data_IF_375257784658
#
_entry.id   IF_375257784658
#
_cell.length_a   1.000
_cell.length_b   1.000
_cell.length_c   1.000
_cell.angle_alpha   90.00
_cell.angle_beta   90.00
_cell.angle_gamma   90.00
#
_symmetry.space_group_name_H-M   'P 1'
#
loop_
_entity.id
_entity.type
_entity.pdbx_description
1 polymer ?
#
# COMPACT_ATOMS: atom_id res chain seq x y z
N UNK A 1 -17.76 -2.72 0.82
CA UNK A 1 -16.80 -4.03 1.00
C UNK A 1 -15.76 -4.32 0.02
N UNK A 2 -15.92 -4.51 -1.35
CA UNK A 2 -14.80 -4.60 -2.11
C UNK A 2 -13.56 -3.45 -2.53
N UNK A 3 -13.74 -2.32 -2.32
CA UNK A 3 -12.75 -1.14 -2.46
C UNK A 3 -11.39 -1.61 -0.60
N UNK A 4 -12.61 -1.81 0.20
CA UNK A 4 -11.73 -1.62 1.56
C UNK A 4 -10.72 -3.14 1.60
N UNK A 5 -11.06 -4.32 1.01
CA UNK A 5 -10.47 -5.50 0.58
C UNK A 5 -9.29 -5.13 -0.63
N UNK A 6 -9.73 -4.33 -1.80
CA UNK A 6 -8.95 -4.58 -2.09
C UNK A 6 -7.83 -3.73 -1.95
N UNK A 7 -8.34 -2.17 -1.36
CA UNK A 7 -7.11 -1.79 -0.85
C UNK A 7 -6.20 -2.38 0.24
N UNK A 8 -6.27 -2.90 0.88
CA UNK A 8 -5.72 -3.39 2.27
C UNK A 8 -4.85 -4.70 1.28
N UNK A 9 -5.00 -5.52 0.39
CA UNK A 9 -4.19 -6.71 -0.44
C UNK A 9 -2.94 -5.84 -0.99
N UNK A 10 -3.51 -4.26 -1.70
CA UNK A 10 -2.63 -3.78 -2.48
C UNK A 10 -1.70 -3.02 -1.52
N UNK A 11 -2.11 -2.53 -0.51
CA UNK A 11 -0.98 -1.83 0.90
C UNK A 11 0.02 -3.00 1.47
N UNK A 12 -0.73 -4.09 1.26
CA UNK A 12 0.18 -5.20 2.38
C UNK A 12 1.19 -5.63 1.00
N UNK A 13 0.65 -6.34 -0.12
CA UNK A 13 1.21 -7.03 -0.81
C UNK A 13 2.64 -5.96 -1.90
N UNK A 14 2.30 -4.55 -1.79
CA UNK A 14 3.36 -3.02 -2.30
C UNK A 14 4.20 -3.19 -0.91
N UNK A 15 3.87 -3.16 0.37
CA UNK A 15 4.56 -2.68 1.31
C UNK A 15 5.87 -3.80 1.78
N UNK A 16 4.99 -5.31 1.69
CA UNK A 16 6.02 -6.30 2.32
C UNK A 16 7.05 -6.47 0.65
N UNK A 17 6.30 -6.29 -0.18
CA UNK A 17 7.86 -6.36 -1.34
C UNK A 17 8.75 -5.25 -1.32
N UNK A 18 8.56 -3.99 -1.12
CA UNK A 18 8.76 -2.85 -0.93
C UNK A 18 10.39 -3.06 0.47
N UNK A 19 9.83 -3.74 1.78
CA UNK A 19 10.47 -3.70 3.08
C UNK A 19 11.07 -5.17 2.49
N UNK A 20 10.81 -6.11 1.96
CA UNK A 20 12.00 -7.55 1.26
C UNK A 20 13.15 -6.85 0.52
N UNK A 21 12.66 -6.24 -0.58
CA UNK A 21 13.44 -5.27 -1.17
C UNK A 21 14.76 -4.67 -1.13
N UNK A 22 14.10 -3.53 0.37
CA UNK A 22 14.92 -3.08 0.77
C UNK A 22 15.81 -3.46 1.85
N UNK A 23 15.61 -4.39 2.26
CA UNK A 23 16.51 -5.29 3.05
C UNK A 23 17.21 -6.14 2.22
N UNK A 24 16.95 -6.67 1.19
CA UNK A 24 18.04 -7.36 0.33
C UNK A 24 18.80 -6.32 -0.44
N UNK A 25 18.15 -4.88 -0.39
CA UNK A 25 19.03 -4.00 -1.23
C UNK A 25 20.61 -3.68 0.09
N UNK A 26 20.04 -3.93 1.37
CA UNK A 26 21.21 -3.46 2.31
C UNK A 26 22.34 -4.17 2.43
N UNK A 27 21.81 -5.34 1.74
CA UNK A 27 23.07 -6.56 1.93
C UNK A 27 24.29 -5.91 1.50
N UNK A 28 25.42 -6.17 1.89
CA UNK A 28 27.19 -6.03 1.31
C UNK A 28 27.48 -7.19 0.58
N UNK A 29 27.80 -6.97 -0.93
CA UNK A 29 28.52 -8.24 -1.74
C UNK A 29 27.67 -8.09 -3.20
N UNK A 30 26.49 -6.64 -3.04
CA UNK A 30 25.19 -7.19 -4.09
C UNK A 30 26.12 -6.34 -5.83
N UNK A 31 25.99 -7.19 -6.83
CA UNK A 31 26.51 -6.42 -8.02
C UNK A 31 25.60 -4.62 -8.44
N UNK A 32 26.46 -4.92 -9.13
CA UNK A 32 25.57 -3.56 -10.03
C UNK A 32 23.66 -4.02 -10.58
N UNK A 33 23.71 -5.12 -11.13
CA UNK A 33 22.54 -5.50 -11.80
C UNK A 33 21.80 -5.75 -11.09
N UNK A 34 22.40 -6.23 -9.58
CA UNK A 34 21.35 -7.11 -8.62
C UNK A 34 20.78 -5.64 -7.93
N UNK A 35 21.84 -4.82 -7.33
CA UNK A 35 20.98 -3.39 -6.60
C UNK A 35 20.52 -2.42 -8.01
N UNK A 36 20.84 -2.85 -9.03
CA UNK A 36 19.20 -2.00 -9.97
C UNK A 36 18.17 -2.92 -10.22
N UNK A 37 18.25 -3.95 -9.99
CA UNK A 37 16.78 -4.94 -9.99
C UNK A 37 16.35 -4.43 -9.11
N UNK A 38 16.99 -4.52 -7.92
CA UNK A 38 16.29 -3.91 -6.14
C UNK A 38 15.58 -2.97 -6.63
N UNK A 39 16.32 -1.88 -6.92
CA UNK A 39 16.37 -0.47 -7.25
C UNK A 39 14.46 -0.33 -8.28
N UNK A 40 14.81 -1.01 -9.31
CA UNK A 40 13.41 -1.12 -10.29
C UNK A 40 12.04 -1.88 -9.42
N UNK A 41 12.75 -2.58 -8.10
CA UNK A 41 11.56 -3.36 -7.26
C UNK A 41 10.92 -2.52 -6.34
N UNK A 42 11.98 -1.76 -5.78
CA UNK A 42 11.34 -0.76 -4.57
C UNK A 42 10.67 -0.11 -5.10
N UNK A 43 11.17 0.61 -6.49
CA UNK A 43 10.04 1.89 -7.13
C UNK A 43 8.68 1.07 -7.58
N UNK A 44 8.32 -0.09 -8.23
CA UNK A 44 7.15 -0.50 -8.94
C UNK A 44 6.52 -0.77 -7.92
N UNK A 45 7.06 -1.51 -6.66
CA UNK A 45 6.45 -2.16 -5.31
C UNK A 45 5.56 -0.31 -4.49
N UNK A 46 6.87 0.14 -4.58
CA UNK A 46 5.92 1.45 -3.69
C UNK A 46 4.47 2.17 -4.40
N UNK A 47 4.86 2.04 -5.73
CA UNK A 47 3.15 2.66 -6.95
C UNK A 47 2.21 1.55 -5.67
N UNK A 48 2.44 0.13 -5.89
CA UNK A 48 1.18 -0.41 -5.39
C UNK A 48 0.94 -0.23 -4.30
N UNK A 49 1.72 0.11 -3.19
CA UNK A 49 1.85 0.50 -1.84
C UNK A 49 1.04 2.18 -1.85
N UNK A 50 1.39 2.53 -2.67
CA UNK A 50 0.80 3.99 -2.69
C UNK A 50 -1.17 3.67 -3.34
N UNK A 51 -1.33 3.24 -4.23
CA UNK A 51 -2.61 3.02 -4.84
C UNK A 51 -3.07 2.51 -3.82
N UNK A 52 -2.75 1.38 -3.05
CA UNK A 52 -3.66 0.51 -2.08
C UNK A 52 -3.99 1.58 -1.31
N UNK A 53 -3.08 2.76 -0.60
CA UNK A 53 -3.14 3.56 0.37
C UNK A 53 -4.22 4.38 0.15
N UNK A 54 -4.36 5.12 -1.09
CA UNK A 54 -5.92 6.13 -1.65
C UNK A 54 -6.60 4.98 -1.63
N UNK A 55 -6.85 3.86 -2.08
CA UNK A 55 -7.82 3.10 -2.11
C UNK A 55 -8.23 3.05 -0.76
N UNK A 56 -7.45 2.74 0.59
CA UNK A 56 -8.38 2.68 1.52
C UNK A 56 -8.77 4.22 2.02
N UNK A 57 -7.66 5.18 2.14
CA UNK A 57 -8.48 6.27 2.41
C UNK A 57 -9.92 6.68 1.67
N UNK A 58 -10.22 6.44 1.13
CA UNK A 58 -11.40 6.88 0.34
C UNK A 58 -12.23 5.75 0.67
N UNK A 59 -12.32 4.51 0.95
CA UNK A 59 -13.17 3.64 1.52
C UNK A 59 -13.65 4.03 3.17
N UNK A 60 -12.41 4.52 3.75
CA UNK A 60 -12.41 5.45 5.02
C UNK A 60 -13.21 6.42 5.08
N UNK A 61 -13.13 7.16 4.06
CA UNK A 61 -14.17 8.33 3.61
C UNK A 61 -15.52 8.29 3.82
N UNK A 62 -15.73 6.76 3.11
CA UNK A 62 -17.06 6.41 2.55
C UNK A 62 -17.44 5.18 4.04
N UNK A 63 -16.64 5.25 4.58
CA UNK A 63 -17.35 4.65 6.58
C UNK A 63 -17.46 5.69 7.26
N UNK A 64 -16.93 6.64 7.06
CA UNK A 64 -16.75 8.33 7.98
C UNK A 64 -18.26 8.70 7.42
N UNK A 65 -18.08 8.92 6.87
CA UNK A 65 -19.57 9.67 5.89
C UNK A 65 -21.21 9.11 6.05
N UNK A 66 -20.72 7.77 6.19
CA UNK A 66 -21.88 6.80 6.53
C UNK A 66 -22.23 6.86 8.04
N UNK A 67 -21.03 6.75 8.91
CA UNK A 67 -20.93 7.28 10.48
C UNK A 67 -22.21 8.69 10.75
N UNK A 68 -21.72 9.22 10.16
CA UNK A 68 -21.70 10.61 10.41
C UNK A 68 -23.37 10.67 10.05
N UNK A 69 -23.77 10.28 9.00
CA UNK A 69 -25.62 9.79 8.09
C UNK A 69 -26.05 9.40 9.63
N UNK A 70 -26.00 8.39 9.69
CA UNK A 70 -26.36 7.73 10.65
C UNK A 70 -26.92 8.36 11.86
N UNK A 71 -25.68 9.29 12.08
CA UNK A 71 -25.82 10.06 13.30
C UNK A 71 -27.11 11.08 13.20
N UNK A 72 -27.15 11.71 12.36
CA UNK A 72 -27.54 12.73 12.17
C UNK A 72 -29.37 12.54 11.63
N UNK A 73 -29.74 11.23 11.27
CA UNK A 73 -30.98 10.84 11.02
C UNK A 73 -31.24 10.09 12.44
N UNK A 74 -30.45 10.38 13.41
CA UNK A 74 -31.30 9.61 14.89
C UNK A 74 -31.54 10.73 16.25
N UNK A 75 -30.95 11.71 15.15
CA UNK A 75 -31.54 13.41 16.18
C UNK A 75 -32.99 13.81 15.68
#
# INVERSE_FOLDING_TARGET
MTLLTFGTKLVLIGGIIFVTALIMYMQPGLGFEEQGLLSWTMMASFIVWIVGAIYLGVAGDHWLSRGIRYQSNQK
#
